data_IF_353226745477
#
_entry.id   IF_353226745477
#
_cell.length_a   1.000
_cell.length_b   1.000
_cell.length_c   1.000
_cell.angle_alpha   90.00
_cell.angle_beta   90.00
_cell.angle_gamma   90.00
#
_symmetry.space_group_name_H-M   'P 1'
#
loop_
_entity.id
_entity.type
_entity.pdbx_description
1 polymer ?
#
# COMPACT_ATOMS: atom_id res chain seq x y z
N UNK A 1 -2.04 -17.76 83.22
CA UNK A 1 -1.47 -17.91 81.41
C UNK A 1 -2.58 -17.30 80.76
N UNK A 2 -1.96 -16.85 79.83
CA UNK A 2 -2.87 -16.19 78.23
C UNK A 2 -1.83 -15.52 77.36
N UNK A 3 -0.93 -15.47 76.98
CA UNK A 3 -0.38 -14.17 76.46
C UNK A 3 -1.51 -13.96 74.87
N UNK A 4 -2.18 -12.92 74.92
CA UNK A 4 -2.50 -12.24 74.13
C UNK A 4 -1.59 -11.73 72.91
N UNK A 5 -2.22 -12.18 71.59
CA UNK A 5 -1.11 -12.28 70.02
C UNK A 5 -2.26 -10.92 69.70
N UNK A 6 -1.31 -9.98 69.05
CA UNK A 6 -1.43 -8.93 68.25
C UNK A 6 -1.27 -9.32 67.20
N UNK A 7 -2.52 -9.37 66.21
CA UNK A 7 -2.42 -9.89 64.83
C UNK A 7 -2.19 -8.30 63.85
N UNK A 8 -0.96 -7.97 63.22
CA UNK A 8 -0.89 -7.34 62.23
C UNK A 8 -1.40 -7.51 61.28
N UNK A 9 -2.76 -6.65 60.57
CA UNK A 9 -3.45 -7.20 59.16
C UNK A 9 -2.41 -6.29 58.34
N UNK A 10 -1.63 -6.90 57.64
CA UNK A 10 -0.90 -6.35 56.16
C UNK A 10 -1.76 -5.84 54.96
N UNK A 11 -2.26 -4.97 54.42
CA UNK A 11 -2.99 -4.51 53.79
C UNK A 11 -2.52 -4.95 52.17
N UNK A 12 -2.57 -5.83 51.34
CA UNK A 12 -2.18 -5.73 50.15
C UNK A 12 -2.72 -5.15 49.12
N UNK A 13 -1.99 -3.60 48.92
CA UNK A 13 -2.64 -3.14 47.58
C UNK A 13 -2.48 -3.37 46.60
N UNK A 14 -2.83 -4.01 45.82
CA UNK A 14 -3.08 -4.57 44.21
C UNK A 14 -3.02 -3.24 43.57
N UNK A 15 -1.72 -2.90 42.69
CA UNK A 15 -1.35 -1.90 42.31
C UNK A 15 -1.69 -2.49 40.48
N UNK A 16 -2.77 -2.15 40.48
CA UNK A 16 -3.76 -2.12 38.59
C UNK A 16 -3.02 -1.90 37.75
N UNK A 17 -2.01 -2.78 37.06
CA UNK A 17 -1.11 -1.97 35.80
C UNK A 17 -1.59 -1.40 35.18
N UNK A 18 -2.28 -0.52 34.54
CA UNK A 18 -3.11 0.53 33.63
C UNK A 18 -2.16 -0.18 32.29
N UNK A 19 -2.29 -1.06 31.60
CA UNK A 19 -1.52 -1.19 30.18
C UNK A 19 -2.34 -0.16 29.77
N UNK A 20 -1.61 0.68 29.33
CA UNK A 20 -2.07 1.91 28.14
C UNK A 20 -1.83 0.84 26.68
N UNK A 21 -2.80 1.12 25.86
CA UNK A 21 -2.84 0.26 24.76
C UNK A 21 -1.55 0.53 23.82
N UNK A 22 -0.91 -0.21 23.46
CA UNK A 22 0.37 0.15 22.38
C UNK A 22 -0.33 -0.01 21.14
N UNK A 23 -0.51 1.73 21.35
CA UNK A 23 -0.80 2.07 19.37
C UNK A 23 -0.21 1.21 18.21
N UNK A 24 -0.75 0.90 17.56
CA UNK A 24 -0.34 0.46 16.22
C UNK A 24 0.66 1.45 15.58
N UNK A 25 1.63 -0.05 15.26
CA UNK A 25 2.64 0.82 14.57
C UNK A 25 2.43 1.83 13.01
N UNK A 26 2.39 2.74 12.91
CA UNK A 26 2.05 3.51 12.22
C UNK A 26 3.36 3.41 11.08
N UNK A 27 3.48 3.58 10.20
CA UNK A 27 4.47 3.42 8.41
C UNK A 27 5.13 1.90 8.76
N UNK A 28 5.24 1.67 7.37
CA UNK A 28 5.62 0.06 7.55
C UNK A 28 7.17 0.20 8.45
N UNK A 29 7.48 -1.46 9.16
CA UNK A 29 8.09 -1.24 10.24
C UNK A 29 9.96 -1.73 9.33
N UNK A 30 10.86 -0.72 9.18
CA UNK A 30 12.23 -0.90 8.87
C UNK A 30 12.47 0.51 8.54
N UNK A 31 13.56 -0.23 7.43
CA UNK A 31 14.49 1.33 6.81
C UNK A 31 14.03 1.16 5.06
N UNK A 32 13.08 0.34 4.82
CA UNK A 32 12.53 0.29 3.28
C UNK A 32 11.20 0.57 3.60
N UNK A 33 10.18 1.19 2.99
CA UNK A 33 9.11 1.84 3.11
C UNK A 33 8.37 1.56 1.30
N UNK A 34 9.31 1.28 1.00
CA UNK A 34 8.35 0.89 -0.94
C UNK A 34 7.77 -0.34 -0.97
N UNK A 35 6.16 -0.71 -0.94
CA UNK A 35 5.70 -1.73 -1.54
C UNK A 35 5.29 -1.49 -3.13
N UNK A 36 6.22 -2.84 -3.51
CA UNK A 36 5.83 -2.94 -4.96
C UNK A 36 3.94 -3.95 -5.21
N UNK A 37 3.20 -3.62 -5.77
CA UNK A 37 2.06 -3.98 -5.50
C UNK A 37 2.08 -4.80 -6.85
N UNK A 38 1.91 -6.33 -6.84
CA UNK A 38 2.19 -6.98 -7.57
C UNK A 38 0.55 -7.37 -7.99
N UNK A 39 -0.45 -6.66 -8.36
CA UNK A 39 -1.65 -6.94 -8.85
C UNK A 39 -2.23 -8.05 -9.54
N UNK A 40 -2.60 -9.78 -9.23
CA UNK A 40 -2.82 -10.45 -9.86
C UNK A 40 -1.50 -11.53 -10.42
N UNK A 41 -0.35 -11.31 -9.95
CA UNK A 41 0.68 -12.03 -10.47
C UNK A 41 0.51 -13.33 -9.26
N UNK A 42 0.45 -14.27 -10.00
CA UNK A 42 0.80 -15.70 -9.17
C UNK A 42 2.24 -16.17 -8.31
N UNK A 43 2.09 -16.77 -7.14
CA UNK A 43 2.93 -16.57 -6.10
C UNK A 43 4.49 -17.21 -6.85
N UNK A 44 4.68 -18.31 -7.70
CA UNK A 44 5.66 -18.29 -8.32
C UNK A 44 6.03 -17.34 -8.84
N UNK A 45 5.72 -16.62 -9.70
CA UNK A 45 6.44 -15.36 -10.62
C UNK A 45 6.75 -14.41 -9.60
N UNK A 46 5.71 -13.92 -8.25
CA UNK A 46 6.76 -13.08 -7.07
C UNK A 46 7.61 -13.84 -6.60
N UNK A 47 7.42 -15.01 -6.43
CA UNK A 47 9.00 -15.62 -5.72
C UNK A 47 10.05 -15.30 -6.51
N UNK A 48 9.98 -15.38 -7.72
CA UNK A 48 11.10 -15.21 -9.08
C UNK A 48 11.47 -13.93 -8.95
N UNK A 49 10.35 -12.61 -8.86
CA UNK A 49 10.44 -11.06 -8.82
C UNK A 49 11.42 -10.53 -7.48
N UNK A 50 11.15 -10.98 -6.18
CA UNK A 50 11.32 -10.85 -5.18
C UNK A 50 13.28 -10.98 -5.51
N UNK A 51 13.64 -11.99 -6.33
CA UNK A 51 15.19 -11.97 -6.06
C UNK A 51 15.74 -11.40 -7.35
N UNK A 52 15.35 -11.41 -8.36
CA UNK A 52 15.53 -10.85 -9.57
C UNK A 52 15.97 -9.05 -9.61
N UNK A 53 14.68 -8.93 -9.01
CA UNK A 53 14.29 -7.24 -9.25
C UNK A 53 13.90 -6.92 -8.18
N UNK A 54 13.27 -7.11 -7.20
CA UNK A 54 12.94 -6.53 -6.08
C UNK A 54 13.81 -6.51 -4.97
N UNK A 55 14.44 -7.00 -4.47
CA UNK A 55 15.18 -7.66 -3.67
C UNK A 55 16.59 -6.93 -3.80
N UNK A 56 16.61 -6.60 -4.88
CA UNK A 56 17.78 -5.95 -5.60
C UNK A 56 18.20 -4.45 -5.46
N UNK A 57 17.00 -4.24 -5.75
CA UNK A 57 16.04 -2.78 -6.24
C UNK A 57 15.97 -2.10 -4.77
N UNK A 58 16.09 -2.77 -3.55
CA UNK A 58 15.62 -1.98 -2.14
C UNK A 58 14.33 -1.76 -2.20
N UNK A 59 13.36 -2.41 -2.47
CA UNK A 59 11.95 -2.96 -2.13
C UNK A 59 12.00 -3.28 -0.59
N UNK A 60 11.44 -2.53 -0.06
CA UNK A 60 11.19 -2.98 1.41
C UNK A 60 10.04 -4.21 1.42
N UNK A 61 8.59 -3.94 0.46
CA UNK A 61 7.65 -5.15 0.28
C UNK A 61 6.98 -5.23 -0.62
N UNK A 62 6.18 -6.45 -0.71
CA UNK A 62 5.80 -6.80 -2.21
C UNK A 62 4.16 -7.04 -1.11
N UNK A 63 3.31 -5.93 -1.64
CA UNK A 63 1.82 -6.94 -1.71
C UNK A 63 1.47 -7.88 -2.70
N UNK A 64 0.60 -8.76 -2.33
CA UNK A 64 0.03 -9.96 -3.09
C UNK A 64 -1.53 -9.72 -3.40
N UNK A 65 -2.46 -9.67 -3.89
CA UNK A 65 -3.46 -10.18 -4.46
C UNK A 65 -4.23 -11.20 -3.45
N UNK A 66 -5.42 -10.92 -3.28
CA UNK A 66 -6.37 -11.95 -1.92
C UNK A 66 -5.44 -13.38 -2.62
N UNK A 67 -5.35 -14.37 -1.75
CA UNK A 67 -4.98 -15.69 -1.58
C UNK A 67 -5.52 -16.40 -1.09
N UNK A 68 -7.36 -16.08 -0.68
CA UNK A 68 -8.26 -16.93 -0.13
C UNK A 68 -9.08 -17.49 -1.23
N UNK A 69 -9.65 -18.36 -1.40
CA UNK A 69 -10.59 -19.33 -1.93
C UNK A 69 -11.72 -18.19 -2.02
N UNK A 70 -11.80 -17.71 -3.35
CA UNK A 70 -12.51 -17.31 -4.28
C UNK A 70 -13.83 -17.37 -5.52
N UNK A 71 -14.98 -17.26 -5.67
CA UNK A 71 -15.71 -17.30 -6.74
C UNK A 71 -14.93 -17.37 -7.84
N UNK A 72 -15.49 -18.54 -8.90
CA UNK A 72 -14.69 -18.98 -9.98
C UNK A 72 -15.10 -17.71 -11.01
N UNK A 73 -14.02 -17.21 -11.93
CA UNK A 73 -14.92 -16.35 -13.20
C UNK A 73 -13.06 -16.01 -13.41
N UNK A 74 -13.28 -15.47 -14.71
CA UNK A 74 -11.47 -14.86 -15.47
C UNK A 74 -11.36 -13.25 -14.87
N UNK A 75 -12.56 -12.63 -14.44
CA UNK A 75 -12.73 -11.21 -13.98
C UNK A 75 -11.64 -10.96 -12.68
N UNK A 76 -11.09 -9.40 -12.77
CA UNK A 76 -10.33 -9.46 -11.67
C UNK A 76 -10.81 -9.94 -10.39
N UNK A 77 -11.78 -8.58 -10.04
CA UNK A 77 -12.94 -8.47 -9.27
C UNK A 77 -13.17 -10.20 -8.53
N UNK A 78 -13.14 -11.17 -8.94
CA UNK A 78 -13.44 -12.22 -8.41
C UNK A 78 -12.53 -12.92 -7.07
N UNK A 79 -11.55 -11.90 -7.54
CA UNK A 79 -10.50 -12.65 -6.22
C UNK A 79 -10.57 -11.86 -4.84
N UNK A 80 -12.20 -10.46 -4.79
CA UNK A 80 -12.64 -10.00 -4.27
C UNK A 80 -13.46 -10.31 -3.46
N UNK A 81 -14.31 -11.48 -4.01
CA UNK A 81 -14.90 -12.28 -3.38
C UNK A 81 -14.94 -13.56 -3.08
N UNK A 82 -14.43 -13.53 -1.48
CA UNK A 82 -14.26 -14.93 -0.77
C UNK A 82 -15.09 -15.86 -0.77
N UNK A 83 -15.38 -17.09 -0.49
CA UNK A 83 -15.95 -18.22 -0.10
C UNK A 83 -15.35 -18.82 0.78
N UNK A 84 -13.97 -19.14 1.46
CA UNK A 84 -13.29 -19.68 2.44
C UNK A 84 -12.24 -18.78 2.42
N UNK A 85 -11.40 -19.30 3.59
CA UNK A 85 -9.80 -18.80 3.84
C UNK A 85 -8.83 -20.26 3.76
N UNK A 86 -9.72 -20.67 2.71
CA UNK A 86 -8.72 -21.56 2.19
C UNK A 86 -7.73 -21.19 1.32
N UNK A 87 -6.53 -20.92 1.33
CA UNK A 87 -5.42 -20.43 0.49
C UNK A 87 -5.80 -21.64 -1.21
N UNK A 88 -6.47 -20.93 -1.89
CA UNK A 88 -6.71 -21.58 -3.42
C UNK A 88 -7.34 -20.60 -4.57
N UNK A 89 -6.53 -19.52 -4.46
CA UNK A 89 -7.26 -18.96 -5.57
C UNK A 89 -6.59 -19.23 -6.55
N UNK A 90 -6.72 -18.16 -7.84
CA UNK A 90 -6.21 -18.57 -8.93
C UNK A 90 -4.74 -18.43 -9.16
N UNK A 91 -3.92 -17.68 -8.05
CA UNK A 91 -2.59 -17.81 -8.31
C UNK A 91 -1.89 -18.88 -7.53
N UNK A 92 -2.40 -19.82 -6.99
CA UNK A 92 -1.78 -20.39 -6.59
C UNK A 92 -2.19 -21.62 -5.55
N UNK A 93 -1.91 -22.36 -4.90
CA UNK A 93 -2.11 -23.25 -3.89
C UNK A 93 -0.81 -22.59 -2.45
N UNK A 94 -1.36 -23.26 -1.39
CA UNK A 94 -0.74 -23.08 -0.34
C UNK A 94 0.94 -23.43 -0.34
N UNK A 95 1.15 -23.79 -1.25
CA UNK A 95 2.45 -24.59 -1.04
C UNK A 95 3.34 -23.21 -2.02
N UNK A 96 2.79 -23.35 -3.25
CA UNK A 96 3.22 -22.05 -4.13
C UNK A 96 3.46 -20.32 -3.03
N UNK A 97 2.32 -20.40 -2.18
CA UNK A 97 2.25 -19.08 -1.08
C UNK A 97 3.62 -19.33 -0.45
N UNK A 98 3.55 -20.26 0.54
CA UNK A 98 4.59 -20.35 0.92
C UNK A 98 6.10 -20.41 0.66
N UNK A 99 6.06 -21.27 -0.72
CA UNK A 99 7.36 -21.12 -1.56
C UNK A 99 7.59 -19.41 -1.37
N UNK A 100 6.88 -18.73 -2.29
CA UNK A 100 7.29 -16.97 -2.30
C UNK A 100 7.40 -16.48 -1.47
N UNK A 101 6.71 -16.20 -0.09
CA UNK A 101 6.92 -15.69 1.19
C UNK A 101 8.28 -16.11 1.52
N UNK A 102 9.29 -17.21 1.61
CA UNK A 102 10.51 -17.45 2.47
C UNK A 102 11.14 -17.02 0.76
N UNK A 103 10.80 -17.35 -0.16
CA UNK A 103 12.02 -16.65 -1.17
C UNK A 103 11.94 -15.06 -1.12
N UNK A 104 11.29 -14.52 -0.92
CA UNK A 104 10.81 -12.94 -1.08
C UNK A 104 11.86 -12.34 0.65
N UNK A 105 11.37 -13.23 1.51
CA UNK A 105 12.29 -13.31 2.71
C UNK A 105 13.83 -13.05 2.77
N UNK A 106 14.16 -14.47 2.03
CA UNK A 106 15.21 -14.85 1.70
C UNK A 106 16.26 -13.33 0.84
N UNK A 107 15.46 -12.99 -0.19
CA UNK A 107 15.31 -11.91 -0.92
C UNK A 107 15.53 -10.12 -0.11
N UNK A 108 15.34 -10.47 1.00
CA UNK A 108 14.85 -9.34 2.39
C UNK A 108 14.03 -8.65 1.60
N UNK A 109 12.78 -8.91 1.17
CA UNK A 109 11.62 -8.48 0.72
C UNK A 109 10.49 -8.89 1.75
N UNK A 110 9.71 -8.28 2.04
CA UNK A 110 8.71 -8.45 3.24
C UNK A 110 7.09 -8.51 2.24
N UNK A 111 6.50 -9.67 3.16
CA UNK A 111 5.19 -9.75 2.20
C UNK A 111 3.76 -9.72 2.88
N UNK A 112 3.23 -8.51 2.27
CA UNK A 112 2.05 -7.74 2.73
C UNK A 112 0.80 -8.41 1.78
N UNK A 113 -0.18 -9.27 2.44
CA UNK A 113 -1.41 -9.97 1.90
C UNK A 113 -2.46 -9.21 1.56
N UNK A 114 -3.05 -8.84 0.00
CA UNK A 114 -4.73 -8.27 0.41
C UNK A 114 -5.67 -8.86 1.06
N UNK A 115 -5.95 -8.14 2.16
CA UNK A 115 -7.04 -9.27 2.95
C UNK A 115 -8.65 -8.70 2.95
N UNK A 116 -9.31 -9.91 2.28
CA UNK A 116 -10.76 -9.33 2.44
C UNK A 116 -11.62 -9.60 3.44
N UNK A 117 -11.39 -9.14 4.33
CA UNK A 117 -12.26 -9.28 5.86
C UNK A 117 -13.81 -8.46 6.29
N UNK A 118 -14.50 -7.71 4.97
CA UNK A 118 -15.42 -7.37 5.37
C UNK A 118 -16.90 -7.87 5.01
N UNK A 119 -16.64 -8.68 3.45
CA UNK A 119 -17.96 -9.67 3.34
C UNK A 119 -17.14 -10.91 2.78
N UNK A 120 -18.06 -11.66 2.38
CA UNK A 120 -18.00 -12.32 1.44
C UNK A 120 -18.72 -12.69 -0.16
N UNK A 121 -18.62 -13.67 -0.60
CA UNK A 121 -18.99 -13.80 -2.13
C UNK A 121 -20.70 -13.44 -2.58
N UNK A 122 -21.23 -12.93 -3.22
CA UNK A 122 -22.79 -12.85 -3.60
C UNK A 122 -22.82 -13.95 -4.20
N UNK A 123 -24.30 -14.24 -4.59
CA UNK A 123 -24.87 -15.08 -5.22
C UNK A 123 -24.71 -16.38 -4.61
N UNK A 124 -24.16 -17.44 -5.13
CA UNK A 124 -23.97 -18.91 -5.15
C UNK A 124 -23.18 -19.72 -6.35
N UNK A 125 -22.39 -20.63 -5.53
CA UNK A 125 -21.82 -21.67 -6.57
C UNK A 125 -19.97 -22.32 -5.84
N UNK A 126 -19.56 -22.63 -6.72
CA UNK A 126 -18.17 -23.28 -6.22
C UNK A 126 -17.33 -22.50 -5.86
N UNK A 127 -16.58 -22.45 -5.34
CA UNK A 127 -14.96 -21.31 -5.19
C UNK A 127 -13.89 -22.01 -6.02
N UNK A 128 -12.88 -21.20 -6.04
CA UNK A 128 -12.03 -21.99 -6.94
C UNK A 128 -11.21 -23.16 -6.18
N UNK A 129 -11.40 -23.63 -4.80
CA UNK A 129 -10.93 -24.32 -3.47
C UNK A 129 -11.85 -25.38 -3.22
N UNK A 130 -12.71 -25.68 -4.79
CA UNK A 130 -14.16 -26.41 -4.40
C UNK A 130 -15.03 -26.19 -3.15
N UNK A 131 -14.94 -25.18 -2.37
CA UNK A 131 -16.26 -25.20 -1.17
C UNK A 131 -17.90 -24.20 -2.02
N UNK A 132 -18.42 -25.12 -1.65
CA UNK A 132 -19.82 -24.42 -2.28
C UNK A 132 -20.03 -23.64 -1.50
N UNK A 133 -21.07 -22.65 -1.84
CA UNK A 133 -21.72 -21.43 -1.29
C UNK A 133 -23.01 -21.02 -1.67
N UNK A 134 -23.81 -20.66 -0.78
CA UNK A 134 -24.80 -19.50 -1.45
C UNK A 134 -24.80 -18.36 -0.51
N UNK A 135 -25.54 -17.21 -1.10
CA UNK A 135 -25.41 -16.17 0.03
C UNK A 135 -26.18 -16.31 1.19
N UNK A 136 -24.85 -15.46 2.39
CA UNK A 136 -25.30 -16.12 3.61
C UNK A 136 -24.99 -17.35 4.17
N UNK A 137 -24.46 -18.14 3.47
CA UNK A 137 -23.62 -19.73 3.62
C UNK A 137 -22.96 -20.08 3.02
N UNK A 138 -22.08 -20.12 3.88
CA UNK A 138 -20.61 -20.58 3.41
C UNK A 138 -20.46 -21.93 4.24
N UNK A 139 -20.88 -22.73 4.07
CA UNK A 139 -20.39 -24.51 5.19
C UNK A 139 -19.12 -24.21 5.37
N UNK A 140 -19.01 -24.71 7.03
CA UNK A 140 -18.08 -24.76 7.52
C UNK A 140 -16.98 -23.25 8.45
N UNK A 141 -17.81 -22.20 7.96
CA UNK A 141 -17.11 -21.53 8.00
C UNK A 141 -18.05 -19.87 8.52
N UNK A 142 -19.35 -19.52 7.63
CA UNK A 142 -20.20 -18.52 7.83
C UNK A 142 -22.10 -19.13 7.92
N UNK A 143 -22.53 -19.13 8.64
CA UNK A 143 -23.83 -18.74 8.44
C UNK A 143 -24.87 -17.64 8.56
N UNK A 144 -26.11 -17.49 8.39
CA UNK A 144 -26.44 -16.12 8.13
C UNK A 144 -26.62 -15.52 9.04
N UNK A 145 -26.86 -16.60 10.31
CA UNK A 145 -26.46 -15.20 11.74
C UNK A 145 -25.27 -14.76 11.68
N UNK A 146 -24.19 -14.90 11.03
CA UNK A 146 -23.13 -13.83 10.89
C UNK A 146 -22.83 -13.17 9.93
N UNK A 147 -23.64 -12.62 9.18
CA UNK A 147 -23.91 -11.39 8.47
C UNK A 147 -25.08 -10.43 9.30
N UNK A 148 -24.43 -9.13 8.94
CA UNK A 148 -25.75 -8.11 9.04
C UNK A 148 -26.73 -7.98 8.40
N UNK A 149 -28.20 -7.53 9.24
CA UNK A 149 -29.00 -7.29 9.13
C UNK A 149 -29.59 -6.70 7.59
N UNK A 150 -28.88 -5.77 7.49
CA UNK A 150 -29.15 -4.54 6.01
C UNK A 150 -28.56 -5.44 4.67
N UNK A 151 -29.62 -6.18 4.52
CA UNK A 151 -29.26 -7.06 3.00
C UNK A 151 -29.17 -6.31 1.51
N UNK A 152 -29.69 -4.97 2.05
CA UNK A 152 -29.64 -3.96 0.67
C UNK A 152 -28.55 -3.41 0.26
N UNK A 153 -28.50 -2.94 -0.38
CA UNK A 153 -26.66 -1.94 -1.08
C UNK A 153 -26.76 -0.68 -0.31
N UNK A 154 -25.80 -0.89 -0.28
CA UNK A 154 -25.31 0.72 0.38
C UNK A 154 -25.75 1.62 -0.48
N UNK A 155 -26.49 2.42 -0.32
CA UNK A 155 -27.06 3.76 -0.87
C UNK A 155 -26.54 5.44 -0.31
N UNK A 156 -26.48 5.41 1.15
CA UNK A 156 -26.03 6.57 1.45
C UNK A 156 -25.05 6.59 2.48
N UNK A 157 -23.84 7.15 1.68
CA UNK A 157 -22.81 7.19 2.39
C UNK A 157 -22.49 8.83 3.15
N UNK A 158 -23.72 9.23 3.03
CA UNK A 158 -23.82 10.39 4.77
C UNK A 158 -24.78 9.58 5.99
N UNK A 159 -24.77 8.12 5.98
CA UNK A 159 -24.91 7.35 7.37
C UNK A 159 -24.11 6.11 7.19
N UNK A 160 -23.15 6.27 8.30
CA UNK A 160 -22.74 5.68 8.68
C UNK A 160 -23.27 3.77 8.78
N UNK A 161 -24.65 3.92 10.02
CA UNK A 161 -24.76 2.90 9.93
C UNK A 161 -25.30 2.22 8.29
N UNK A 162 -25.81 3.05 7.55
CA UNK A 162 -26.53 2.05 6.01
C UNK A 162 -24.42 2.00 5.49
N UNK A 163 -23.08 2.66 5.73
CA UNK A 163 -21.90 2.17 5.07
C UNK A 163 -21.47 1.37 5.92
N UNK A 164 -22.08 1.26 6.82
CA UNK A 164 -20.77 -0.35 7.74
C UNK A 164 -21.78 -1.73 7.85
N UNK A 165 -23.16 -1.19 7.62
CA UNK A 165 -24.14 -2.74 7.91
C UNK A 165 -24.52 -3.05 6.36
N UNK A 166 -24.38 -2.64 5.60
CA UNK A 166 -25.30 -2.57 4.31
C UNK A 166 -24.40 -3.26 3.46
N UNK A 167 -25.40 -3.98 2.37
CA UNK A 167 -24.01 -4.76 1.58
C UNK A 167 -23.28 -3.56 0.26
N UNK A 168 -21.74 -3.61 0.36
CA UNK A 168 -21.48 -3.32 -1.05
C UNK A 168 -21.31 -3.86 -2.21
N UNK A 169 -21.98 -3.20 -3.00
CA UNK A 169 -22.60 -3.63 -4.26
C UNK A 169 -23.01 -5.23 -4.46
N UNK A 170 -24.03 -5.70 -3.15
CA UNK A 170 -24.00 -6.92 -3.13
C UNK A 170 -23.71 -7.79 -2.28
N UNK A 171 -22.34 -7.71 -2.18
CA UNK A 171 -21.65 -8.63 -1.26
C UNK A 171 -22.37 -8.64 0.39
N UNK A 172 -22.26 -10.13 0.53
CA UNK A 172 -22.86 -10.51 1.91
C UNK A 172 -21.97 -10.27 3.08
N UNK A 173 -22.43 -8.43 3.83
CA UNK A 173 -22.15 -7.57 4.51
C UNK A 173 -21.76 -8.84 6.03
N UNK A 174 -20.46 -9.19 6.47
CA UNK A 174 -20.13 -10.26 7.97
C UNK A 174 -20.35 -9.04 9.09
N UNK A 175 -21.67 -9.82 10.36
CA UNK A 175 -21.47 -8.66 11.41
C UNK A 175 -20.11 -8.74 11.91
N UNK A 176 -18.96 -7.62 11.45
CA UNK A 176 -17.69 -7.67 11.98
C UNK A 176 -17.87 -7.30 13.86
N UNK A 177 -19.03 -7.00 14.61
CA UNK A 177 -19.66 -6.99 15.56
C UNK A 177 -19.12 -8.26 16.28
N UNK A 178 -19.58 -9.28 15.53
CA UNK A 178 -19.82 -10.36 16.27
C UNK A 178 -18.12 -11.36 16.95
N UNK A 179 -18.41 -11.79 17.99
CA UNK A 179 -16.85 -12.62 18.53
C UNK A 179 -16.78 -13.58 17.67
N UNK A 180 -18.01 -14.24 17.05
CA UNK A 180 -17.46 -15.53 16.34
C UNK A 180 -16.88 -15.21 14.83
N UNK A 181 -17.57 -14.39 14.30
CA UNK A 181 -16.70 -13.24 13.16
C UNK A 181 -15.50 -13.44 12.96
N UNK A 182 -15.26 -12.05 14.15
CA UNK A 182 -13.90 -11.59 14.70
C UNK A 182 -12.61 -12.55 14.87
N UNK A 183 -13.31 -13.99 15.49
CA UNK A 183 -12.89 -14.68 15.99
C UNK A 183 -12.40 -15.71 14.73
N UNK A 184 -13.37 -16.00 13.44
CA UNK A 184 -12.74 -16.61 12.50
C UNK A 184 -11.54 -15.60 11.79
N UNK A 185 -12.09 -14.55 11.29
CA UNK A 185 -11.30 -13.76 10.67
C UNK A 185 -9.81 -13.35 10.92
N UNK A 186 -9.16 -13.51 12.71
CA UNK A 186 -8.32 -13.41 12.95
C UNK A 186 -8.25 -14.76 13.17
N UNK A 187 -8.40 -15.76 12.99
CA UNK A 187 -7.86 -17.35 12.45
C UNK A 187 -7.50 -17.42 11.23
N UNK A 188 -8.03 -16.65 10.24
CA UNK A 188 -7.20 -16.56 9.12
C UNK A 188 -5.99 -15.60 9.08
N UNK A 189 -6.21 -14.30 9.76
CA UNK A 189 -5.02 -13.69 9.62
C UNK A 189 -3.68 -14.70 10.24
N UNK A 190 -4.35 -15.32 11.64
CA UNK A 190 -3.15 -15.98 12.04
C UNK A 190 -2.50 -16.70 11.63
N UNK A 191 -3.94 -18.14 9.92
CA UNK A 191 -2.91 -18.49 9.61
C UNK A 191 -1.90 -18.25 8.70
N UNK A 192 -2.05 -17.03 8.09
CA UNK A 192 -1.17 -16.39 7.03
C UNK A 192 0.13 -15.72 8.32
N UNK A 193 -0.24 -15.38 8.80
CA UNK A 193 1.28 -15.06 9.71
C UNK A 193 2.05 -16.44 10.09
N UNK A 194 1.75 -17.26 10.14
CA UNK A 194 2.42 -18.71 10.29
C UNK A 194 2.94 -19.16 9.24
N UNK A 195 2.18 -18.68 7.83
CA UNK A 195 3.44 -18.77 6.89
C UNK A 195 4.33 -17.77 6.75
N UNK A 196 4.42 -16.66 7.76
CA UNK A 196 5.35 -15.91 7.53
C UNK A 196 5.07 -14.30 7.06
N UNK A 197 3.89 -14.25 6.69
CA UNK A 197 3.47 -12.86 6.35
C UNK A 197 3.75 -12.00 7.26
N UNK A 198 4.13 -10.56 6.57
CA UNK A 198 4.77 -9.56 7.49
C UNK A 198 3.52 -7.97 7.74
N UNK A 199 2.09 -8.44 7.13
CA UNK A 199 1.43 -7.49 6.90
C UNK A 199 0.50 -7.78 6.03
N UNK A 200 -0.41 -6.50 6.16
CA UNK A 200 -2.18 -6.93 5.72
C UNK A 200 -2.28 -5.42 5.08
N UNK A 201 -2.95 -5.89 3.70
CA UNK A 201 -4.13 -4.52 3.24
C UNK A 201 -5.43 -4.63 3.69
N UNK A 202 -6.04 -4.28 4.57
CA UNK A 202 -7.56 -4.76 5.03
C UNK A 202 -8.10 -4.00 3.38
N UNK A 203 -8.48 -4.70 2.33
CA UNK A 203 -9.81 -4.30 1.75
C UNK A 203 -11.39 -3.85 2.35
N UNK A 204 -11.81 -3.04 1.40
CA UNK A 204 -12.96 -2.29 2.25
C UNK A 204 -13.14 -1.89 3.96
N UNK A 205 -12.03 -1.72 4.27
CA UNK A 205 -11.95 -0.89 5.68
C UNK A 205 -13.03 0.40 6.23
N UNK A 206 -13.45 0.88 5.18
CA UNK A 206 -14.91 1.96 5.71
C UNK A 206 -15.74 1.03 6.07
N UNK A 207 -16.26 0.03 4.94
CA UNK A 207 -17.28 -0.38 5.31
C UNK A 207 -17.42 -1.86 6.94
N UNK A 208 -16.22 -1.56 8.21
CA UNK A 208 -16.01 -1.91 8.62
C UNK A 208 -15.48 -1.01 10.35
N UNK A 209 -16.68 -1.09 11.10
CA UNK A 209 -16.43 0.03 12.25
C UNK A 209 -15.06 -0.35 12.77
N UNK A 210 -13.81 1.16 12.95
CA UNK A 210 -12.56 1.11 13.52
C UNK A 210 -12.04 0.51 14.28
N UNK A 211 -13.28 0.03 15.54
CA UNK A 211 -13.08 -0.50 16.52
C UNK A 211 -13.05 -2.24 16.40
N UNK A 212 -14.29 -2.38 15.63
CA UNK A 212 -14.15 -3.93 15.06
C UNK A 212 -12.97 -4.24 14.44
N UNK A 213 -11.99 -3.78 13.62
CA UNK A 213 -10.46 -3.85 13.45
C UNK A 213 -9.78 -3.91 13.97
N UNK A 214 -9.63 -2.94 15.29
CA UNK A 214 -9.20 -3.35 16.36
C UNK A 214 -8.99 -4.74 17.04
N UNK A 215 -10.33 -4.66 17.63
CA UNK A 215 -10.38 -6.15 18.47
C UNK A 215 -10.16 -7.19 17.13
N UNK A 216 -10.46 -7.15 16.13
CA UNK A 216 -9.29 -8.37 14.86
C UNK A 216 -8.01 -8.76 15.19
N UNK A 217 -7.70 -6.84 15.25
CA UNK A 217 -5.82 -6.52 15.28
C UNK A 217 -5.39 -6.94 16.58
N UNK A 218 -6.55 -7.11 17.48
CA UNK A 218 -5.66 -7.46 19.05
C UNK A 218 -5.76 -9.31 19.33
N UNK A 219 -6.41 -9.61 18.52
CA UNK A 219 -6.40 -11.19 18.20
C UNK A 219 -5.08 -11.65 17.42
N UNK A 220 -4.44 -11.19 17.02
CA UNK A 220 -3.62 -11.61 16.50
C UNK A 220 -2.36 -12.11 16.87
N UNK A 221 -1.76 -12.92 16.69
CA UNK A 221 -0.20 -13.43 16.79
C UNK A 221 0.92 -12.42 17.23
N UNK A 222 0.91 -11.88 16.12
CA UNK A 222 1.47 -10.75 15.56
C UNK A 222 1.05 -9.48 15.96
N UNK A 223 0.73 -8.36 17.13
CA UNK A 223 0.49 -7.13 17.24
C UNK A 223 1.37 -6.02 16.18
N UNK A 224 2.67 -6.45 15.65
CA UNK A 224 3.64 -5.62 15.04
C UNK A 224 3.31 -6.10 13.55
N UNK A 225 2.63 -7.00 13.35
CA UNK A 225 2.39 -6.99 11.79
C UNK A 225 1.73 -5.89 11.36
N UNK A 226 2.30 -5.46 10.08
CA UNK A 226 1.86 -4.14 9.29
C UNK A 226 0.86 -3.82 8.94
N UNK A 227 -0.31 -3.25 9.02
CA UNK A 227 -1.55 -2.52 8.48
C UNK A 227 -1.65 -1.27 7.89
N UNK A 228 -2.54 -1.82 6.89
CA UNK A 228 -2.58 -0.84 5.49
C UNK A 228 -4.02 -0.93 5.24
N UNK A 229 -4.87 0.26 5.78
CA UNK A 229 -5.91 0.15 5.38
C UNK A 229 -6.90 0.90 3.93
N UNK A 230 -7.39 0.57 3.27
CA UNK A 230 -8.82 1.01 2.65
C UNK A 230 -9.80 1.92 3.03
N UNK A 231 -9.46 2.99 3.03
CA UNK A 231 -10.62 4.63 3.54
C UNK A 231 -10.35 5.25 2.64
N UNK A 232 -11.50 4.99 1.55
CA UNK A 232 -11.59 5.76 0.50
C UNK A 232 -12.23 7.55 1.07
N UNK A 233 -11.31 8.74 1.48
CA UNK A 233 -11.88 9.99 1.73
C UNK A 233 -13.27 10.30 0.43
N UNK A 234 -14.29 10.80 1.41
CA UNK A 234 -15.24 11.29 0.39
C UNK A 234 -15.42 12.70 1.12
N UNK A 235 -16.58 13.65 0.27
CA UNK A 235 -16.43 15.06 1.30
C UNK A 235 -17.62 14.79 1.59
N UNK A 236 -17.60 15.21 3.05
CA UNK A 236 -19.18 14.74 3.64
C UNK A 236 -19.75 14.08 3.68
N UNK A 237 -18.83 12.36 3.43
CA UNK A 237 -19.47 11.55 4.04
C UNK A 237 -19.22 11.13 5.49
N UNK A 238 -20.03 10.11 6.20
CA UNK A 238 -19.94 9.63 7.48
C UNK A 238 -18.84 9.35 8.20
N UNK A 239 -18.55 8.55 7.57
CA UNK A 239 -16.98 7.76 7.50
C UNK A 239 -15.76 8.49 6.93
N UNK A 240 -15.05 8.24 7.97
CA UNK A 240 -13.67 9.43 7.50
C UNK A 240 -12.31 8.36 7.53
N UNK A 241 -11.29 8.81 6.58
CA UNK A 241 -10.37 7.88 6.94
C UNK A 241 -8.83 7.88 8.02
N UNK A 242 -8.96 9.32 8.92
CA UNK A 242 -8.99 9.53 9.88
C UNK A 242 -9.22 9.03 11.56
N UNK A 243 -10.08 8.07 11.17
CA UNK A 243 -10.78 7.42 12.17
C UNK A 243 -10.35 6.06 12.55
N UNK A 244 -9.16 5.83 11.53
CA UNK A 244 -8.61 4.35 11.36
C UNK A 244 -7.11 4.49 11.40
N UNK A 245 -6.47 5.29 12.00
CA UNK A 245 -4.83 5.58 12.16
C UNK A 245 -4.66 4.56 12.98
N UNK A 246 -5.74 4.47 13.94
CA UNK A 246 -5.20 4.49 15.74
C UNK A 246 -4.87 2.27 15.23
N UNK A 247 -5.03 1.86 14.28
CA UNK A 247 -5.28 0.74 13.66
C UNK A 247 -3.87 0.11 13.09
N UNK A 248 -3.35 0.88 11.94
CA UNK A 248 -2.45 0.91 10.90
C UNK A 248 -2.48 2.60 9.95
N UNK A 249 -1.41 2.16 8.98
CA UNK A 249 -1.62 3.12 8.30
C UNK A 249 -3.10 3.60 7.50
N UNK A 250 -3.45 3.97 6.63
CA UNK A 250 -4.39 4.40 5.85
C UNK A 250 -4.32 4.54 4.71
N UNK A 251 -4.99 4.83 3.53
CA UNK A 251 -4.51 4.72 1.72
C UNK A 251 -5.24 6.19 1.60
N UNK A 252 -4.01 7.16 1.65
CA UNK A 252 -4.61 8.54 0.88
C UNK A 252 -5.21 8.83 -0.25
N UNK A 253 -5.91 8.54 -0.78
CA UNK A 253 -6.67 8.30 -1.83
C UNK A 253 -6.53 9.91 -2.55
N UNK A 254 -6.77 11.38 -1.67
CA UNK A 254 -6.31 12.48 -2.19
C UNK A 254 -5.22 12.75 -3.12
N UNK A 255 -4.38 11.84 -2.01
CA UNK A 255 -2.71 12.25 -3.10
C UNK A 255 -3.05 11.56 -4.59
N UNK A 256 -3.36 10.24 -4.73
CA UNK A 256 -3.30 10.08 -5.81
C UNK A 256 -4.56 10.86 -6.87
N UNK A 257 -5.41 11.37 -6.58
CA UNK A 257 -6.09 11.88 -7.32
C UNK A 257 -5.77 13.84 -7.52
N UNK A 258 -4.91 14.16 -6.54
CA UNK A 258 -4.34 15.88 -6.94
C UNK A 258 -3.16 15.37 -7.42
N UNK A 259 -2.45 14.60 -7.44
CA UNK A 259 -1.16 14.15 -8.47
C UNK A 259 -2.01 14.39 -10.00
N UNK A 260 -2.88 13.35 -10.18
CA UNK A 260 -3.36 13.77 -11.62
C UNK A 260 -3.89 14.91 -11.93
N UNK A 261 -4.70 15.64 -11.07
CA UNK A 261 -5.05 17.02 -11.00
C UNK A 261 -3.75 18.25 -11.65
N UNK A 262 -2.64 17.99 -10.67
CA UNK A 262 -1.79 18.90 -11.01
C UNK A 262 -0.84 18.38 -12.25
N UNK A 263 -0.38 17.17 -12.50
CA UNK A 263 0.15 16.72 -14.04
C UNK A 263 -0.55 16.99 -15.22
N UNK A 264 -2.17 16.98 -14.98
CA UNK A 264 -2.86 16.72 -16.54
C UNK A 264 -3.69 18.63 -16.87
N UNK A 265 -3.19 19.24 -15.52
CA UNK A 265 -4.36 20.24 -15.71
C UNK A 265 -3.70 21.43 -14.92
N UNK A 266 -2.13 21.55 -14.28
CA UNK A 266 -2.08 22.53 -13.60
C UNK A 266 -0.42 22.61 -13.41
N UNK A 267 -0.11 23.39 -12.48
CA UNK A 267 1.81 23.38 -12.67
C UNK A 267 2.16 22.37 -11.25
N UNK A 268 2.87 22.01 -11.61
CA UNK A 268 4.00 20.90 -10.84
C UNK A 268 4.78 22.31 -9.46
N UNK A 269 4.91 23.45 -9.69
CA UNK A 269 5.18 23.99 -8.96
C UNK A 269 4.34 24.05 -7.55
N UNK A 270 2.81 23.99 -7.62
CA UNK A 270 1.88 23.80 -6.34
C UNK A 270 2.50 22.65 -5.76
N UNK A 271 3.18 21.71 -6.15
CA UNK A 271 3.56 20.48 -5.17
C UNK A 271 4.68 21.04 -3.45
N UNK A 272 4.58 22.21 -3.70
CA UNK A 272 5.91 22.93 -2.96
C UNK A 272 5.54 22.25 -1.44
N UNK A 273 4.01 22.38 -0.89
CA UNK A 273 3.56 21.77 0.38
C UNK A 273 3.18 20.67 -0.05
N UNK A 274 3.21 19.96 -1.08
CA UNK A 274 2.16 18.43 -0.82
C UNK A 274 2.59 17.63 0.12
N UNK A 275 1.06 16.90 0.46
CA UNK A 275 0.79 16.62 1.78
C UNK A 275 -0.41 16.72 3.13
N UNK A 276 0.41 17.15 3.97
CA UNK A 276 -0.24 17.79 5.18
C UNK A 276 -0.71 18.98 4.99
N UNK A 277 0.12 19.96 3.92
CA UNK A 277 -0.20 21.14 3.69
C UNK A 277 -1.47 21.58 2.93
N UNK A 278 -1.87 19.76 2.42
CA UNK A 278 -2.99 20.40 1.53
C UNK A 278 -4.44 19.62 2.16
N UNK A 279 -4.09 19.29 3.51
CA UNK A 279 -5.25 19.21 4.43
C UNK A 279 -5.27 17.44 4.16
N UNK A 280 -4.58 16.47 3.87
CA UNK A 280 -4.05 15.14 3.99
C UNK A 280 -3.96 14.66 5.74
N UNK A 281 -3.72 13.30 5.72
CA UNK A 281 -3.47 12.68 7.24
C UNK A 281 -2.27 12.99 7.16
N UNK A 282 -1.55 12.95 8.87
CA UNK A 282 -0.38 13.09 9.04
C UNK A 282 0.26 12.31 8.01
N UNK A 283 1.80 11.82 7.59
CA UNK A 283 2.75 11.45 6.54
C UNK A 283 2.85 10.22 7.70
N UNK A 284 2.97 10.05 8.72
CA UNK A 284 3.25 8.76 9.25
C UNK A 284 2.61 7.59 9.38
N UNK A 285 0.89 7.75 9.07
CA UNK A 285 0.13 7.08 9.10
C UNK A 285 -0.73 7.06 7.62
N UNK A 286 -0.06 7.13 6.70
CA UNK A 286 -0.56 7.43 5.16
C UNK A 286 0.25 6.30 4.29
N UNK A 287 -0.27 5.31 3.66
CA UNK A 287 -0.32 5.01 2.64
C UNK A 287 -0.30 6.04 1.54
N UNK A 288 0.55 5.84 0.60
CA UNK A 288 0.26 6.74 -1.08
C UNK A 288 0.74 5.93 -2.32
N UNK A 289 0.06 6.38 -3.69
CA UNK A 289 0.37 5.68 -4.55
C UNK A 289 -0.02 6.80 -5.47
N UNK A 290 0.53 6.59 -6.87
CA UNK A 290 -0.02 7.45 -8.23
C UNK A 290 -1.27 6.78 -8.53
N UNK A 291 -1.52 5.63 -8.50
CA UNK A 291 -2.96 4.76 -9.05
C UNK A 291 -2.82 3.62 -7.96
N UNK A 292 -3.43 2.84 -7.63
CA UNK A 292 -4.23 1.11 -7.75
C UNK A 292 -4.98 0.92 -8.96
N UNK A 293 -5.31 -0.79 -8.41
CA UNK A 293 -6.16 -1.43 -9.27
C UNK A 293 -7.37 -0.95 -10.01
N UNK A 294 -8.24 -0.35 -8.80
CA UNK A 294 -9.25 0.22 -8.90
C UNK A 294 -9.54 1.32 -9.59
N UNK A 295 -8.74 2.42 -8.96
CA UNK A 295 -8.48 3.72 -9.53
C UNK A 295 -8.25 4.14 -11.21
N UNK A 296 -7.15 2.59 -11.81
CA UNK A 296 -6.62 3.21 -12.69
C UNK A 296 -7.62 2.70 -13.58
N UNK A 297 -8.46 1.64 -13.19
CA UNK A 297 -9.55 1.19 -14.27
C UNK A 297 -10.33 1.95 -14.02
N UNK A 298 -11.22 2.86 -13.15
CA UNK A 298 -12.03 3.99 -13.28
C UNK A 298 -11.98 5.69 -13.77
N UNK A 299 -10.58 5.52 -13.73
CA UNK A 299 -10.09 6.73 -14.46
C UNK A 299 -10.06 7.91 -13.19
N UNK A 300 -9.82 7.82 -12.50
CA UNK A 300 -10.02 8.36 -10.99
C UNK A 300 -8.49 8.84 -10.64
N UNK A 301 -7.38 7.86 -11.29
CA UNK A 301 -6.00 8.43 -10.82
C UNK A 301 -5.16 8.67 -12.24
N UNK A 302 -4.15 9.26 -12.41
CA UNK A 302 -3.12 8.38 -13.10
C UNK A 302 -3.05 6.55 -13.86
N UNK A 303 -1.96 6.35 -14.44
CA UNK A 303 -2.36 5.25 -15.10
C UNK A 303 -0.86 4.79 -15.54
N UNK A 304 -0.60 3.77 -16.21
CA UNK A 304 0.35 3.26 -16.95
C UNK A 304 0.12 3.88 -18.45
N UNK A 305 -1.01 4.15 -18.54
CA UNK A 305 -1.34 4.91 -20.03
C UNK A 305 -1.57 6.23 -20.15
N UNK A 306 -0.58 7.26 -19.33
CA UNK A 306 -0.48 8.42 -18.98
C UNK A 306 1.17 8.80 -19.37
N UNK A 307 1.37 7.87 -20.46
CA UNK A 307 3.24 7.90 -20.32
C UNK A 307 3.76 8.60 -19.06
N UNK A 308 4.33 9.86 -19.71
CA UNK A 308 5.67 10.71 -18.89
C UNK A 308 4.64 10.84 -17.54
N UNK A 309 3.47 11.58 -17.66
CA UNK A 309 2.66 12.14 -16.37
C UNK A 309 3.21 11.07 -15.50
N UNK A 310 2.46 9.44 -15.94
CA UNK A 310 2.71 8.22 -14.86
C UNK A 310 4.04 8.15 -14.51
N UNK A 311 5.36 8.43 -15.07
CA UNK A 311 6.74 8.22 -14.71
C UNK A 311 6.78 8.91 -13.71
N UNK A 312 6.67 10.48 -13.89
CA UNK A 312 7.01 11.52 -13.49
C UNK A 312 6.18 12.08 -12.04
N UNK A 313 5.22 11.26 -12.08
CA UNK A 313 4.37 11.65 -10.44
C UNK A 313 4.90 9.71 -9.63
N UNK A 314 5.37 9.01 -10.56
CA UNK A 314 5.74 7.90 -9.29
C UNK A 314 7.30 8.60 -8.96
N UNK A 315 8.66 9.16 -10.03
CA UNK A 315 9.64 9.98 -9.43
C UNK A 315 8.99 10.94 -8.46
N UNK A 316 8.59 11.61 -8.63
CA UNK A 316 7.96 12.53 -7.57
C UNK A 316 7.12 12.10 -5.97
N UNK A 317 6.47 11.35 -6.14
CA UNK A 317 5.75 10.20 -4.93
C UNK A 317 7.62 9.68 -4.18
N UNK A 318 8.21 9.52 -4.94
CA UNK A 318 9.55 8.43 -4.08
C UNK A 318 10.61 9.68 -3.85
N UNK A 319 10.59 10.42 -4.21
CA UNK A 319 11.38 11.84 -3.76
C UNK A 319 10.52 12.41 -3.18
N UNK A 320 9.37 12.50 -2.97
CA UNK A 320 9.01 13.37 -1.95
C UNK A 320 8.68 12.47 -0.78
N UNK A 321 8.82 13.38 0.89
CA UNK A 321 8.61 12.93 1.49
C UNK A 321 7.50 12.65 2.55
N UNK A 322 6.64 12.35 2.12
CA UNK A 322 5.39 12.21 2.67
C UNK A 322 4.59 10.75 2.60
N UNK A 323 4.20 10.29 3.14
CA UNK A 323 3.78 8.38 3.68
C UNK A 323 4.57 7.35 2.60
N UNK A 324 3.80 6.04 3.13
CA UNK A 324 4.57 5.27 2.30
C UNK A 324 3.82 4.71 1.02
N UNK A 325 5.08 4.80 0.07
CA UNK A 325 4.83 4.71 -0.97
C UNK A 325 4.38 3.27 -1.67
N UNK A 326 3.56 2.86 -2.18
CA UNK A 326 3.59 1.75 -2.92
C UNK A 326 3.11 2.36 -4.47
N UNK A 327 3.90 1.37 -5.32
CA UNK A 327 3.55 0.97 -6.78
C UNK A 327 3.20 0.39 -7.11
N UNK A 328 1.99 0.55 -8.04
CA UNK A 328 1.17 -0.38 -8.31
C UNK A 328 1.97 -1.38 -10.17
N UNK A 329 1.61 -2.28 -10.12
CA UNK A 329 2.77 -3.16 -11.27
C UNK A 329 1.26 -4.78 -11.39
N UNK A 330 0.60 -3.74 -12.29
CA UNK A 330 -0.85 -4.75 -12.78
C UNK A 330 -0.19 -5.31 -14.77
N UNK A 331 -1.12 -5.06 -15.21
CA UNK A 331 -1.06 -5.71 -16.78
C UNK A 331 -2.08 -4.68 -17.91
N UNK A 332 -1.78 -4.52 -18.50
CA UNK A 332 -2.52 -4.68 -19.81
C UNK A 332 -4.12 -4.68 -19.89
N UNK A 333 -5.27 -3.57 -20.23
CA UNK A 333 -6.42 -4.02 -19.79
C UNK A 333 -6.99 -2.89 -20.98
N UNK A 334 -7.94 -3.48 -21.75
CA UNK A 334 -8.67 -2.57 -22.39
C UNK A 334 -10.46 -2.73 -22.28
N UNK A 335 -10.82 -3.67 -21.26
CA UNK A 335 -12.30 -3.98 -20.49
C UNK A 335 -11.34 -3.52 -18.82
N UNK A 336 -12.83 -3.30 -18.06
CA UNK A 336 -12.72 -2.82 -16.67
C UNK A 336 -12.58 -4.09 -16.03
N UNK A 337 -13.46 -5.20 -16.21
CA UNK A 337 -13.34 -6.25 -15.49
C UNK A 337 -12.06 -7.06 -16.30
N UNK A 338 -11.50 -7.10 -16.94
CA UNK A 338 -10.42 -7.77 -17.50
C UNK A 338 -9.74 -8.38 -16.75
N UNK A 339 -9.33 -9.81 -16.40
CA UNK A 339 -8.80 -10.84 -15.63
C UNK A 339 -6.79 -10.31 -15.88
N UNK A 340 -6.33 -11.42 -15.19
CA UNK A 340 -4.57 -11.16 -15.29
C UNK A 340 -4.35 -12.48 -16.54
N UNK A 341 -3.83 -11.91 -17.77
CA UNK A 341 -3.40 -12.57 -18.47
C UNK A 341 -2.50 -14.04 -18.37
N UNK A 342 -2.60 -15.12 -18.69
CA UNK A 342 -2.25 -16.13 -18.84
C UNK A 342 -2.41 -16.94 -17.04
N UNK A 343 -3.52 -16.59 -16.56
CA UNK A 343 -3.59 -16.81 -14.73
C UNK A 343 -2.69 -16.36 -13.70
N UNK A 344 -2.60 -14.99 -14.32
CA UNK A 344 -1.34 -14.27 -13.00
C UNK A 344 0.25 -15.01 -13.72
N UNK A 345 0.63 -15.66 -14.56
CA UNK A 345 1.69 -16.31 -14.56
C UNK A 345 2.35 -15.05 -15.27
N UNK A 346 3.61 -14.60 -15.14
CA UNK A 346 4.49 -13.37 -15.68
C UNK A 346 6.06 -14.47 -15.99
N UNK A 347 6.29 -13.99 -17.46
CA UNK A 347 7.20 -15.16 -17.31
C UNK A 347 8.49 -14.41 -17.95
N UNK A 348 8.19 -13.16 -18.01
CA UNK A 348 8.99 -11.60 -18.96
C UNK A 348 8.17 -10.69 -18.30
N UNK A 349 8.99 -9.35 -17.70
CA UNK A 349 8.19 -8.04 -18.02
C UNK A 349 7.74 -7.55 -19.71
N UNK A 350 6.94 -6.62 -19.61
CA UNK A 350 6.99 -5.89 -20.99
C UNK A 350 6.02 -6.95 -22.14
N UNK A 351 6.04 -8.30 -21.67
CA UNK A 351 5.69 -9.12 -22.34
C UNK A 351 3.67 -9.80 -22.18
N UNK A 352 3.38 -10.17 -23.06
CA UNK A 352 2.01 -10.63 -23.07
C UNK A 352 1.64 -10.43 -21.77
N UNK A 353 1.28 -8.69 -22.27
CA UNK A 353 0.36 -7.79 -21.36
C UNK A 353 0.61 -7.06 -20.29
N UNK A 354 1.89 -8.09 -19.39
CA UNK A 354 2.57 -7.42 -18.27
C UNK A 354 3.23 -6.19 -17.97
N UNK A 355 2.76 -4.83 -17.44
CA UNK A 355 3.17 -3.81 -17.40
C UNK A 355 4.82 -3.68 -17.03
N UNK A 356 4.82 -4.51 -15.40
CA UNK A 356 5.73 -4.33 -14.71
C UNK A 356 6.32 -2.87 -14.46
N UNK A 357 4.88 -1.89 -13.57
CA UNK A 357 5.90 -0.54 -13.69
C UNK A 357 6.90 -0.47 -12.10
N UNK A 358 6.44 -1.34 -11.35
CA UNK A 358 7.68 -1.52 -10.69
C UNK A 358 9.20 -1.32 -11.17
N UNK A 359 9.32 -2.21 -12.26
CA UNK A 359 10.86 -2.40 -13.36
C UNK A 359 11.02 -1.10 -14.29
N UNK A 360 10.12 -0.46 -14.46
CA UNK A 360 10.54 0.89 -15.07
C UNK A 360 11.78 1.20 -14.20
N UNK A 361 12.77 1.84 -15.38
CA UNK A 361 14.12 2.36 -15.00
C UNK A 361 13.85 3.61 -14.14
N UNK A 362 13.04 4.52 -14.92
CA UNK A 362 12.78 5.11 -13.62
C UNK A 362 12.07 5.64 -12.76
N UNK A 363 11.48 4.76 -12.39
CA UNK A 363 10.60 4.34 -11.03
C UNK A 363 11.76 3.34 -10.15
N UNK A 364 12.39 2.54 -10.54
CA UNK A 364 13.21 1.80 -9.66
C UNK A 364 14.19 2.29 -9.46
N UNK A 365 14.73 2.89 -10.28
CA UNK A 365 15.87 3.91 -9.89
C UNK A 365 15.91 4.81 -8.85
N UNK A 366 14.40 5.34 -8.47
CA UNK A 366 14.32 5.75 -7.27
C UNK A 366 13.76 5.35 -6.18
N UNK A 367 13.30 4.32 -5.95
CA UNK A 367 13.83 3.38 -4.71
C UNK A 367 14.59 3.33 -3.91
N UNK A 368 15.97 3.08 -4.40
CA UNK A 368 17.19 3.34 -3.68
C UNK A 368 17.47 4.42 -3.36
N UNK A 369 16.64 5.77 -3.70
CA UNK A 369 16.66 7.39 -3.34
C UNK A 369 15.71 7.34 -2.49
N UNK A 370 15.18 6.54 -2.64
CA UNK A 370 14.04 6.94 -1.40
C UNK A 370 14.53 5.78 0.13
N UNK A 371 15.08 5.10 -0.35
CA UNK A 371 15.84 4.56 1.47
C UNK A 371 17.30 5.39 1.84
N UNK A 372 17.94 6.12 0.39
CA UNK A 372 19.13 6.97 0.66
C UNK A 372 18.65 7.92 1.58
N UNK A 373 17.38 8.45 1.26
CA UNK A 373 16.99 9.74 1.49
C UNK A 373 15.76 9.82 2.90
N UNK A 374 15.54 8.87 3.07
CA UNK A 374 14.91 8.55 4.35
C UNK A 374 15.16 9.40 5.45
N UNK A 375 13.92 10.34 6.12
CA UNK A 375 14.00 10.79 7.00
C UNK A 375 14.25 11.90 7.29
N UNK A 376 15.48 12.69 5.61
CA UNK A 376 15.48 14.21 5.36
C UNK A 376 14.29 14.75 5.33
N UNK A 377 13.95 16.43 5.68
CA UNK A 377 12.79 16.96 5.30
C UNK A 377 13.63 17.73 3.58
N UNK A 378 12.37 18.10 2.75
CA UNK A 378 12.67 19.11 1.63
C UNK A 378 13.26 20.39 2.22
N UNK A 379 14.69 20.51 1.35
CA UNK A 379 15.47 21.78 1.13
C UNK A 379 15.64 22.06 -0.30
N UNK A 380 16.16 23.20 -0.48
CA UNK A 380 16.04 23.99 -1.55
C UNK A 380 15.41 24.02 -2.60
N UNK A 381 13.69 24.37 -2.61
CA UNK A 381 13.08 23.60 -3.20
C UNK A 381 13.22 25.36 -4.08
N UNK A 382 12.69 24.88 -5.68
CA UNK A 382 13.13 25.81 -6.69
C UNK A 382 12.04 24.95 -7.22
N UNK A 383 11.21 25.94 -7.99
CA UNK A 383 10.13 26.09 -9.48
C UNK A 383 10.69 27.25 -10.21
N UNK A 384 10.15 27.23 -11.46
CA UNK A 384 9.85 28.21 -12.62
C UNK A 384 8.93 29.10 -12.18
N UNK A 385 7.86 28.52 -11.55
CA UNK A 385 6.09 28.83 -11.47
C UNK A 385 5.44 28.42 -12.35
N UNK A 386 6.06 27.19 -13.01
CA UNK A 386 4.89 25.99 -13.83
C UNK A 386 5.73 24.65 -14.09
N UNK A 387 5.81 23.93 -14.74
CA UNK A 387 6.04 22.25 -14.55
C UNK A 387 7.29 22.24 -14.37
N UNK A 388 8.50 22.76 -14.45
CA UNK A 388 9.94 22.44 -13.72
C UNK A 388 10.41 22.68 -12.10
N UNK A 389 10.22 21.68 -11.29
CA UNK A 389 10.67 21.72 -10.27
C UNK A 389 12.03 20.71 -9.61
N UNK A 390 12.66 21.29 -8.39
CA UNK A 390 13.69 20.74 -8.32
C UNK A 390 13.66 21.00 -6.56
N UNK A 391 14.39 20.05 -6.10
CA UNK A 391 14.19 19.69 -4.41
C UNK A 391 15.56 18.61 -3.73
N UNK A 392 16.23 19.17 -2.49
CA UNK A 392 16.78 18.50 -2.02
C UNK A 392 16.59 17.89 -0.59
N UNK A 393 16.99 16.63 -0.37
CA UNK A 393 16.27 15.68 0.64
C UNK A 393 17.57 16.13 1.61
N UNK A 394 17.79 17.01 2.23
CA UNK A 394 18.72 17.41 2.83
C UNK A 394 20.11 17.33 2.96
N UNK A 395 21.07 17.10 3.23
CA UNK A 395 22.41 16.51 2.60
C UNK A 395 23.02 14.94 1.74
N UNK A 396 21.57 14.00 1.97
CA UNK A 396 21.70 12.52 1.39
C UNK A 396 21.28 12.96 -0.28
N UNK A 397 20.04 13.73 -1.15
CA UNK A 397 19.79 13.67 -2.01
C UNK A 397 19.07 14.95 -2.73
N UNK A 398 19.01 14.71 -4.03
CA UNK A 398 18.69 15.82 -4.66
C UNK A 398 17.85 15.33 -5.77
N UNK A 399 16.39 15.70 -6.22
CA UNK A 399 15.63 15.74 -7.73
C UNK A 399 15.82 16.98 -8.61
N UNK A 400 15.58 16.68 -9.58
CA UNK A 400 14.97 17.99 -10.41
C UNK A 400 13.84 17.12 -11.55
N UNK A 401 12.73 17.95 -11.97
CA UNK A 401 12.00 17.24 -13.01
C UNK A 401 11.34 18.26 -13.78
N UNK A 402 11.74 18.07 -14.89
CA UNK A 402 11.15 18.68 -16.31
C UNK A 402 10.14 18.23 -16.86
N UNK A 403 8.72 18.95 -16.47
CA UNK A 403 7.48 18.39 -17.30
C UNK A 403 7.28 19.51 -18.10
N UNK A 404 7.96 20.71 -18.60
CA UNK A 404 8.00 21.53 -19.98
C UNK A 404 8.41 20.79 -21.06
N UNK A 405 7.62 21.47 -21.90
CA UNK A 405 7.81 21.22 -23.39
C UNK A 405 8.94 20.83 -23.99
N UNK A 406 9.86 22.01 -23.54
CA UNK A 406 11.11 22.18 -23.85
C UNK A 406 12.44 21.71 -23.01
N UNK A 407 13.68 21.61 -23.34
CA UNK A 407 15.09 21.15 -22.56
C UNK A 407 15.11 22.52 -21.41
N UNK A 408 15.20 22.47 -20.25
CA UNK A 408 15.90 23.04 -19.41
C UNK A 408 17.47 22.96 -18.58
N UNK A 409 18.31 23.66 -18.84
CA UNK A 409 19.51 24.13 -18.39
C UNK A 409 19.46 24.82 -17.14
N UNK A 410 19.58 24.33 -16.40
CA UNK A 410 19.81 25.26 -15.25
C UNK A 410 21.09 24.75 -13.57
N UNK A 411 21.76 25.72 -13.52
CA UNK A 411 22.59 25.78 -12.18
C UNK A 411 21.80 25.26 -11.02
N UNK A 412 21.84 24.13 -9.85
CA UNK A 412 20.54 24.18 -8.79
C UNK A 412 21.38 24.25 -8.02
N UNK A 413 21.19 24.75 -6.72
CA UNK A 413 21.83 24.86 -5.40
C UNK A 413 21.52 23.61 -4.68
N UNK A 414 22.37 22.73 -3.76
CA UNK A 414 21.73 21.54 -3.25
C UNK A 414 22.53 21.72 -1.71
N UNK A 415 22.37 20.36 -0.90
CA UNK A 415 23.37 20.60 0.38
C UNK A 415 24.35 19.12 0.42
N UNK A 416 24.23 18.31 -1.07
CA UNK A 416 25.31 17.39 -1.03
C UNK A 416 26.38 17.96 -0.80
N UNK A 417 27.33 17.08 0.13
CA UNK A 417 28.99 17.56 -0.28
C UNK A 417 29.01 17.26 -1.82
N UNK A 418 30.51 18.36 -2.03
CA UNK A 418 31.03 18.47 -3.07
C UNK A 418 31.89 17.14 -3.69
N UNK A 419 31.54 17.01 -5.03
CA UNK A 419 31.50 15.19 -5.30
C UNK A 419 31.25 14.93 -6.97
N UNK A 420 31.32 13.72 -6.97
CA UNK A 420 30.80 13.11 -8.69
C UNK A 420 29.48 12.06 -7.83
N UNK A 421 28.21 12.30 -8.32
CA UNK A 421 27.46 11.81 -7.77
C UNK A 421 27.00 10.85 -9.66
N UNK A 422 26.05 9.93 -9.48
CA UNK A 422 25.15 9.45 -10.42
C UNK A 422 23.68 9.55 -10.68
N UNK A 423 23.74 10.23 -11.63
CA UNK A 423 21.96 10.69 -12.39
C UNK A 423 21.37 9.40 -12.05
N UNK A 424 20.67 9.14 -11.48
CA UNK A 424 20.22 7.54 -11.46
C UNK A 424 18.95 7.42 -12.43
N UNK A 425 18.73 8.78 -13.02
CA UNK A 425 17.44 8.72 -14.12
C UNK A 425 18.00 7.96 -15.30
N UNK A 426 19.36 8.46 -15.84
CA UNK A 426 19.63 8.18 -16.88
C UNK A 426 21.59 7.36 -17.47
N UNK A 427 21.66 7.49 -15.76
CA UNK A 427 22.82 6.63 -16.03
C UNK A 427 24.63 7.41 -16.00
N UNK A 428 23.92 8.61 -15.83
CA UNK A 428 25.44 9.72 -16.36
C UNK A 428 26.05 10.66 -14.83
N UNK A 429 26.80 10.68 -14.88
CA UNK A 429 27.94 11.44 -13.99
C UNK A 429 27.35 12.77 -13.51
N UNK A 430 27.10 13.49 -12.36
CA UNK A 430 26.88 15.00 -12.22
C UNK A 430 27.84 15.07 -10.84
N UNK A 431 28.90 16.24 -11.70
CA UNK A 431 29.59 16.64 -10.28
C UNK A 431 28.95 18.22 -9.68
N UNK A 432 28.85 17.70 -8.37
CA UNK A 432 28.37 19.00 -7.20
C UNK A 432 29.83 19.68 -6.85
N UNK A 433 29.96 21.08 -7.27
CA UNK A 433 31.20 21.94 -6.71
C UNK A 433 31.16 21.96 -5.25
N UNK A 434 32.25 22.80 -4.78
CA UNK A 434 32.59 22.93 -3.27
C UNK A 434 31.55 24.04 -3.11
N UNK A 435 30.58 24.89 -3.63
CA UNK A 435 29.57 25.41 -3.16
C UNK A 435 28.33 25.11 -3.19
N UNK A 436 28.41 23.33 -3.24
CA UNK A 436 26.91 22.14 -3.38
C UNK A 436 26.00 23.13 -4.45
N UNK A 437 26.53 22.85 -5.90
CA UNK A 437 26.19 23.52 -6.93
C UNK A 437 26.20 22.46 -8.11
N UNK A 438 25.35 21.76 -8.88
CA UNK A 438 25.73 21.36 -9.96
C UNK A 438 24.86 22.04 -11.43
N UNK A 439 25.53 21.98 -12.47
CA UNK A 439 24.77 22.65 -13.72
C UNK A 439 24.32 21.35 -14.53
N UNK A 440 22.82 21.13 -14.95
CA UNK A 440 22.67 20.09 -15.89
C UNK A 440 21.46 20.85 -16.43
N UNK A 441 21.54 19.83 -17.97
CA UNK A 441 20.53 20.02 -18.70
C UNK A 441 19.19 18.65 -18.52
N UNK A 442 17.86 19.06 -18.57
CA UNK A 442 16.71 18.46 -18.57
C UNK A 442 16.26 18.62 -19.61
N UNK A 443 15.91 17.17 -20.20
CA UNK A 443 14.58 17.10 -21.45
C UNK A 443 13.75 17.62 -21.04
N UNK A 444 12.77 17.74 -22.07
CA UNK A 444 11.14 17.66 -21.59
C UNK A 444 10.77 16.25 -21.00
N UNK A 445 9.59 16.11 -20.29
CA UNK A 445 8.99 15.08 -20.00
C UNK A 445 10.77 13.77 -19.27
N UNK A 446 11.43 14.47 -18.69
CA UNK A 446 12.76 13.89 -17.93
C UNK A 446 12.84 14.00 -16.66
N UNK A 447 13.46 13.35 -15.85
CA UNK A 447 13.70 13.97 -14.32
C UNK A 447 15.97 13.25 -14.35
N UNK A 448 16.06 14.19 -13.01
CA UNK A 448 17.07 13.98 -12.69
C UNK A 448 17.34 13.75 -11.17
N UNK A 449 17.83 12.26 -10.87
CA UNK A 449 17.77 11.84 -9.35
C UNK A 449 19.42 11.49 -9.08
N UNK A 450 19.88 12.22 -7.78
CA UNK A 450 21.03 11.99 -7.49
C UNK A 450 21.15 11.75 -6.05
N UNK A 451 22.22 11.14 -5.33
CA UNK A 451 22.00 10.73 -3.85
C UNK A 451 23.40 10.47 -3.41
N UNK A 452 23.69 10.74 -1.95
CA UNK A 452 24.64 10.50 -1.22
C UNK A 452 25.33 8.76 -1.42
N UNK A 453 26.19 8.07 -1.61
CA UNK A 453 26.62 6.97 -1.87
C UNK A 453 26.03 6.24 -3.13
N UNK A 454 25.94 7.00 -4.27
CA UNK A 454 25.85 6.51 -5.54
C UNK A 454 26.89 7.92 -6.46
N UNK A 455 27.98 7.15 -6.25
CA UNK A 455 28.58 7.54 -6.94
C UNK A 455 29.01 6.82 -8.56
N UNK A 456 28.82 6.00 -8.75
CA UNK A 456 29.16 4.94 -10.19
C UNK A 456 27.69 4.94 -10.80
N UNK A 457 27.86 5.10 -12.25
CA UNK A 457 27.08 4.91 -13.16
C UNK A 457 27.66 3.65 -13.64
#
# INVERSE_FOLDING_TARGET
MARRHLSAAVALAAAAVVMNPTGAQASPPGTKDVTAVLFEWNFASIARECTTTLGPAGYGYVQVSPPAEHIQGPQWWTSYQPVSYKIAGRLGDRAAFQNMVSTCHAAGVKVVVDTVINHMAAGSGTGTGGSSYTKYDYPGLYSSFDFDDCTGQISNYRDRWNVQHCELVGLSDLDTGENYVRGAIAGYMNDLLSLGVDGFRIDAAKHMDAADLANIRSRLNNPSAYWKQEVIHGSGEAVQPTEYTGNGDVQEFRYAYDLKRVFNNENLAYLKNYGEGWGYMSSGVSGVFVDNHDTERNGSTLSYKDNANYTLANVFMLAWPYGAPDINSGYEFSDHDAGPPNGGQVNACWLNGWKCQHNWPEIKSMVGFRNATRGQAVTNWWDNGGDAIAFGRGGKGFVAINHEPGSLTRTYQTSLPAGTYCNVQNNTAVTVNSGGQFTATLGSNTALAIYAGKSNC
#
